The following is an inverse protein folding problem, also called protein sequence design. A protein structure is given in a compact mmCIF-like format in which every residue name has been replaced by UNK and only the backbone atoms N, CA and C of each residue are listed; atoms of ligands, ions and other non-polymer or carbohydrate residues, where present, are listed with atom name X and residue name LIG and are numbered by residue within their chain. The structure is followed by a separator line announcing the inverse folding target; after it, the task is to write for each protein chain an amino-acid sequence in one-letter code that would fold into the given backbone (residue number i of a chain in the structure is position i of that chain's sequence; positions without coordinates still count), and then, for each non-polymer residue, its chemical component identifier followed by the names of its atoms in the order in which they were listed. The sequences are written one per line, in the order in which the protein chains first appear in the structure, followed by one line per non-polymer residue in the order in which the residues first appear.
data_IF_957796635610
#
_entry.id   IF_957796635610
#
_cell.length_a   1.000
_cell.length_b   1.000
_cell.length_c   1.000
_cell.angle_alpha   90.00
_cell.angle_beta   90.00
_cell.angle_gamma   90.00
#
_symmetry.space_group_name_H-M   'P 1'
#
loop_
_entity.id
_entity.type
_entity.pdbx_description
1 polymer ?
#
# COMPACT_ATOMS: atom_id res chain seq x y z
N UNK A 1 -8.71 7.04 -2.84
CA UNK A 1 -9.77 5.91 -2.74
C UNK A 1 -9.70 4.69 -3.38
N UNK A 2 -10.06 3.79 -2.47
CA UNK A 2 -10.24 2.32 -2.42
C UNK A 2 -11.27 1.76 -2.72
N UNK A 3 -11.48 0.54 -2.61
CA UNK A 3 -12.47 -0.68 -2.74
C UNK A 3 -13.04 -0.65 -1.20
N UNK A 4 -12.14 -0.53 -0.28
CA UNK A 4 -12.81 -1.00 0.76
C UNK A 4 -14.05 -0.74 1.90
N UNK A 5 -14.45 0.49 0.73
CA UNK A 5 -16.21 0.48 1.39
C UNK A 5 -16.86 -0.74 0.84
N UNK A 6 -16.87 -0.97 -0.38
CA UNK A 6 -17.47 -2.24 -0.24
C UNK A 6 -17.21 -3.71 1.33
N UNK A 7 -16.55 -3.79 1.61
CA UNK A 7 -15.81 -4.77 2.34
C UNK A 7 -16.07 -4.13 4.34
N UNK A 8 -15.64 -2.61 4.31
CA UNK A 8 -15.98 -2.40 5.86
C UNK A 8 -17.22 -2.13 5.79
N UNK A 9 -18.44 -1.41 4.94
CA UNK A 9 -19.31 -1.57 5.59
C UNK A 9 -20.42 -2.90 5.34
N UNK A 10 -19.87 -4.32 5.15
CA UNK A 10 -20.27 -5.32 4.93
C UNK A 10 -19.67 -5.97 6.35
N UNK A 11 -18.33 -5.85 6.79
CA UNK A 11 -18.16 -7.12 7.62
C UNK A 11 -17.11 -5.79 8.96
N UNK A 12 -16.80 -6.11 10.01
CA UNK A 12 -15.74 -5.70 10.58
C UNK A 12 -14.46 -5.73 10.04
N UNK A 13 -13.45 -4.53 9.84
CA UNK A 13 -12.53 -3.97 9.10
C UNK A 13 -11.64 -3.24 9.84
N UNK A 14 -10.53 -3.56 9.80
CA UNK A 14 -9.59 -2.72 10.65
C UNK A 14 -8.44 -2.16 9.53
N UNK A 15 -8.14 -1.49 9.51
CA UNK A 15 -6.79 -0.23 8.25
C UNK A 15 -6.19 -0.37 9.09
N UNK A 16 -4.92 -0.76 8.70
CA UNK A 16 -3.45 0.06 9.02
C UNK A 16 -2.97 0.58 8.26
N UNK A 17 -2.19 2.17 8.35
CA UNK A 17 -1.59 2.76 8.13
C UNK A 17 -0.40 2.86 9.07
N UNK A 18 0.76 2.86 8.28
CA UNK A 18 2.57 2.05 8.59
C UNK A 18 3.08 3.20 7.47
N UNK A 19 4.59 3.27 8.56
CA UNK A 19 5.26 4.54 8.00
C UNK A 19 6.08 3.79 6.89
N UNK A 20 5.53 4.08 5.52
CA UNK A 20 6.92 3.57 4.09
C UNK A 20 6.95 4.05 3.01
N UNK A 21 6.66 5.94 3.54
CA UNK A 21 6.73 7.19 2.95
C UNK A 21 7.22 8.14 3.28
N UNK A 22 7.88 9.25 2.81
CA UNK A 22 8.51 10.50 3.16
C UNK A 22 7.17 11.43 3.38
N UNK A 23 7.30 12.05 4.85
CA UNK A 23 6.68 12.66 5.47
C UNK A 23 6.44 14.36 4.75
N UNK A 24 5.26 14.64 4.95
CA UNK A 24 4.78 16.10 3.78
C UNK A 24 4.42 15.73 2.67
N UNK A 25 4.75 14.30 1.66
CA UNK A 25 4.56 14.25 0.28
C UNK A 25 3.10 14.44 -0.12
N UNK A 26 2.98 14.98 -1.56
CA UNK A 26 1.69 14.99 -2.08
C UNK A 26 1.06 13.54 -2.65
N UNK A 27 0.28 12.80 -2.16
CA UNK A 27 -0.36 11.09 -2.88
C UNK A 27 -0.59 11.40 -4.27
N UNK A 28 -0.19 10.60 -4.98
CA UNK A 28 -0.51 10.16 -6.49
C UNK A 28 0.50 11.27 -7.34
N UNK A 29 1.81 11.88 -6.64
CA UNK A 29 2.54 13.10 -7.46
C UNK A 29 3.83 11.88 -7.81
N UNK A 30 4.25 12.05 -8.29
CA UNK A 30 5.78 11.49 -9.05
C UNK A 30 6.79 11.64 -7.70
N UNK A 31 6.83 12.45 -7.05
CA UNK A 31 7.68 13.07 -6.22
C UNK A 31 7.45 11.68 -4.84
N UNK A 32 6.14 11.55 -4.52
CA UNK A 32 5.84 10.33 -3.33
C UNK A 32 6.35 8.54 -4.01
N UNK A 33 6.44 8.61 -5.80
CA UNK A 33 6.64 7.52 -6.13
C UNK A 33 8.79 6.76 -5.78
N UNK A 34 8.80 8.02 -5.48
CA UNK A 34 10.72 7.84 -5.32
C UNK A 34 10.89 7.31 -3.77
N UNK A 35 10.10 7.04 -2.76
CA UNK A 35 9.83 6.29 -1.79
C UNK A 35 10.17 4.78 -1.90
N UNK A 36 9.23 4.41 -3.15
CA UNK A 36 9.62 2.82 -3.35
C UNK A 36 10.51 2.77 -3.34
N UNK A 37 11.75 2.86 -3.60
CA UNK A 37 13.09 2.67 -4.53
C UNK A 37 14.04 2.66 -3.33
N UNK A 38 13.39 3.39 -2.14
CA UNK A 38 14.55 3.76 -1.14
C UNK A 38 14.15 2.59 0.05
N UNK A 39 14.96 2.49 1.34
CA UNK A 39 15.01 1.70 1.82
C UNK A 39 13.49 1.66 3.08
N UNK A 40 13.00 2.72 3.01
CA UNK A 40 12.28 3.72 4.05
C UNK A 40 10.72 2.59 3.79
N UNK A 41 10.47 2.26 2.68
CA UNK A 41 9.53 1.60 1.89
C UNK A 41 9.70 0.17 2.22
N UNK A 42 10.34 -0.63 2.26
CA UNK A 42 10.90 -1.49 2.65
C UNK A 42 10.79 -1.83 4.26
N UNK A 43 11.53 -0.96 5.08
CA UNK A 43 11.62 -1.29 6.54
C UNK A 43 9.98 -0.97 7.05
N UNK A 44 9.34 0.24 6.04
CA UNK A 44 8.09 0.33 6.76
C UNK A 44 7.11 -0.66 6.56
N UNK A 45 7.36 -1.29 5.23
CA UNK A 45 6.53 -2.51 5.06
C UNK A 45 6.91 -3.65 6.10
N UNK A 46 8.17 -4.18 6.64
CA UNK A 46 8.40 -5.03 6.78
C UNK A 46 7.72 -5.01 8.51
N UNK A 47 7.41 -3.85 8.77
CA UNK A 47 7.24 -4.02 10.42
C UNK A 47 5.95 -3.63 10.25
N UNK A 48 5.16 -3.02 9.25
CA UNK A 48 3.82 -3.09 8.87
C UNK A 48 2.90 -4.55 8.94
N UNK A 49 3.95 -5.23 8.12
CA UNK A 49 3.54 -6.49 8.11
C UNK A 49 3.56 -7.56 9.37
N UNK A 50 4.55 -7.04 10.06
CA UNK A 50 4.38 -7.71 11.22
C UNK A 50 3.18 -7.65 12.21
N UNK A 51 2.60 -6.44 12.06
CA UNK A 51 1.41 -5.51 12.92
C UNK A 51 0.31 -6.66 12.60
N UNK A 52 0.37 -6.33 11.27
CA UNK A 52 -1.19 -7.38 10.29
C UNK A 52 -0.89 -8.86 10.90
N UNK A 53 0.26 -9.36 10.94
CA UNK A 53 0.45 -10.92 11.22
C UNK A 53 -0.05 -11.17 13.04
N UNK A 54 0.52 -9.92 13.99
CA UNK A 54 0.01 -10.19 15.23
C UNK A 54 -1.72 -10.05 15.53
N UNK A 55 -2.08 -9.18 15.07
CA UNK A 55 -3.58 -8.79 15.06
C UNK A 55 -4.56 -9.50 14.19
N UNK A 56 -4.05 -10.73 13.23
CA UNK A 56 -4.37 -11.68 13.14
C UNK A 56 -4.38 -12.76 14.05
N UNK A 57 -3.05 -12.97 14.76
CA UNK A 57 -3.02 -14.22 15.47
C UNK A 57 -3.93 -13.45 16.73
N UNK A 58 -3.57 -12.61 17.17
CA UNK A 58 -4.61 -12.20 18.41
C UNK A 58 -6.18 -12.17 17.99
N UNK A 59 -6.74 -11.90 16.93
CA UNK A 59 -7.98 -12.15 16.81
C UNK A 59 -8.61 -13.47 16.56
N UNK A 60 -7.22 -14.59 16.05
CA UNK A 60 -7.66 -16.07 16.06
C UNK A 60 -7.26 -16.57 17.68
N UNK A 61 -6.97 -16.23 18.61
CA UNK A 61 -6.37 -17.01 19.75
C UNK A 61 -6.97 -16.16 20.97
N UNK A 62 -7.77 -15.04 20.54
CA UNK A 62 -8.73 -14.29 21.36
C UNK A 62 -10.27 -14.00 21.34
N UNK A 63 -11.32 -14.87 21.01
CA UNK A 63 -12.57 -15.20 20.92
C UNK A 63 -13.06 -13.91 21.17
N UNK A 64 -13.11 -13.48 22.49
CA UNK A 64 -13.99 -12.10 22.58
C UNK A 64 -13.36 -10.92 21.56
N UNK A 65 -11.91 -10.74 21.43
CA UNK A 65 -12.22 -9.43 20.15
C UNK A 65 -13.41 -9.62 18.78
N UNK A 66 -13.39 -11.29 18.63
CA UNK A 66 -14.20 -10.68 17.54
C UNK A 66 -15.53 -10.26 17.68
N UNK A 67 -15.85 -11.43 18.90
CA UNK A 67 -17.14 -10.67 19.70
C UNK A 67 -17.56 -9.28 19.54
N UNK A 68 -16.86 -8.95 19.99
CA UNK A 68 -16.91 -7.24 20.44
C UNK A 68 -16.27 -6.15 19.23
N UNK A 69 -15.67 -6.84 17.84
CA UNK A 69 -15.60 -6.14 16.86
C UNK A 69 -16.72 -6.45 16.34
N UNK A 70 -17.48 -7.73 16.18
CA UNK A 70 -18.97 -7.71 15.83
C UNK A 70 -20.43 -6.74 16.02
N UNK A 71 -19.68 -6.68 17.78
CA UNK A 71 -20.74 -5.95 18.44
C UNK A 71 -20.95 -4.35 18.16
N UNK A 72 -19.59 -3.74 18.14
CA UNK A 72 -19.35 -2.63 17.81
C UNK A 72 -19.64 -2.41 15.79
N UNK A 73 -19.65 -3.44 15.44
CA UNK A 73 -20.26 -3.34 14.05
C UNK A 73 -21.30 -3.21 13.86
N UNK A 74 -22.11 -4.32 14.34
CA UNK A 74 -23.65 -4.25 14.61
C UNK A 74 -24.58 -2.74 15.21
N UNK A 75 -23.78 -2.46 16.08
CA UNK A 75 -24.55 -1.87 17.26
C UNK A 75 -24.13 -0.39 17.27
N UNK A 76 -23.11 0.17 16.32
CA UNK A 76 -22.70 1.18 16.55
C UNK A 76 -22.35 1.67 14.81
N UNK A 77 -21.58 1.05 14.35
CA UNK A 77 -21.09 1.32 12.86
C UNK A 77 -22.22 1.42 11.65
N UNK A 78 -22.43 -0.15 11.34
CA UNK A 78 -24.08 -0.46 10.83
C UNK A 78 -25.40 0.30 10.70
N UNK A 79 -25.51 0.40 12.23
CA UNK A 79 -27.25 0.90 13.12
C UNK A 79 -28.11 1.33 12.60
N UNK A 80 -27.65 2.18 11.58
CA UNK A 80 -28.58 3.33 10.96
C UNK A 80 -28.45 2.84 9.28
N UNK A 81 -27.31 2.49 8.95
CA UNK A 81 -27.22 1.79 7.75
C UNK A 81 -27.05 0.76 6.96
N UNK A 82 -27.36 0.29 6.07
CA UNK A 82 -27.13 -0.89 5.35
C UNK A 82 -26.33 -0.37 3.97
N UNK A 83 -25.26 -0.56 3.46
CA UNK A 83 -24.99 -0.80 2.43
C UNK A 83 -25.27 -1.28 1.75
N UNK A 84 -25.19 -0.42 0.41
CA UNK A 84 -25.45 -1.11 -0.91
C UNK A 84 -24.57 -0.99 -2.03
N UNK A 85 -24.19 -1.77 -2.71
CA UNK A 85 -23.17 -1.45 -3.79
C UNK A 85 -23.51 -0.50 -4.58
N UNK A 86 -22.48 0.50 -5.23
CA UNK A 86 -22.87 1.31 -6.10
C UNK A 86 -22.66 0.90 -7.29
N UNK A 87 -21.99 -0.64 -7.40
CA UNK A 87 -21.62 -1.58 -8.83
C UNK A 87 -23.49 -2.10 -9.05
N UNK A 88 -23.59 -1.98 -10.41
CA UNK A 88 -24.71 -2.51 -10.25
C UNK A 88 -24.67 -4.20 -10.46
N UNK A 89 -25.55 -5.26 -10.12
CA UNK A 89 -25.01 -6.62 -10.29
C UNK A 89 -25.01 -7.45 -11.81
N UNK A 90 -23.39 -7.68 -12.01
CA UNK A 90 -23.18 -8.34 -13.16
C UNK A 90 -22.60 -7.20 -14.35
N UNK A 91 -21.88 -5.99 -13.64
CA UNK A 91 -21.04 -5.59 -14.07
C UNK A 91 -19.83 -5.72 -14.19
N UNK A 92 -18.83 -6.06 -15.58
CA UNK A 92 -17.93 -6.65 -15.45
C UNK A 92 -17.42 -5.83 -15.51
N UNK A 93 -15.52 -5.77 -14.84
CA UNK A 93 -14.36 -4.87 -14.57
C UNK A 93 -13.90 -4.50 -16.31
N UNK A 94 -13.90 -3.01 -15.93
CA UNK A 94 -13.75 -2.46 -17.53
C UNK A 94 -12.23 -2.83 -18.10
N UNK A 95 -11.67 -4.41 -18.25
CA UNK A 95 -10.49 -4.37 -18.85
C UNK A 95 -10.00 -4.22 -19.88
N UNK A 96 -10.91 -3.46 -20.68
CA UNK A 96 -10.42 -2.65 -22.19
C UNK A 96 -9.87 -1.30 -22.12
N UNK A 97 -10.54 -0.34 -21.19
CA UNK A 97 -10.22 0.96 -20.97
C UNK A 97 -8.43 1.50 -21.35
N UNK A 98 -8.18 0.42 -20.78
CA UNK A 98 -6.43 0.69 -21.12
C UNK A 98 -5.49 -0.27 -21.74
N UNK A 99 -6.36 -0.72 -22.82
CA UNK A 99 -5.96 -1.47 -23.72
C UNK A 99 -5.00 -1.10 -24.89
N UNK A 100 -5.25 -0.12 -25.24
CA UNK A 100 -4.27 0.92 -26.07
C UNK A 100 -3.05 1.05 -25.47
N UNK A 101 -3.50 1.42 -24.16
CA UNK A 101 -2.38 2.33 -23.60
C UNK A 101 -0.82 1.12 -23.29
N UNK A 102 -1.52 0.44 -22.33
CA UNK A 102 -0.58 -1.44 -22.37
C UNK A 102 -0.24 -1.50 -23.57
N UNK A 103 -0.81 -1.78 -24.92
CA UNK A 103 0.07 -1.80 -25.53
C UNK A 103 0.79 -1.22 -26.08
N UNK A 104 0.84 0.22 -26.09
CA UNK A 104 1.45 1.02 -26.72
C UNK A 104 2.57 1.42 -25.55
N UNK A 105 2.84 1.28 -24.06
CA UNK A 105 3.36 1.30 -23.26
C UNK A 105 4.19 0.26 -22.34
N UNK A 106 3.59 -0.77 -22.55
CA UNK A 106 4.25 -2.56 -21.70
C UNK A 106 5.63 -2.61 -22.21
N UNK A 107 5.99 -2.72 -23.51
CA UNK A 107 7.08 -2.85 -24.34
C UNK A 107 8.35 -2.07 -24.10
N UNK A 108 7.79 -1.01 -23.50
CA UNK A 108 8.75 0.05 -23.03
C UNK A 108 9.37 0.30 -21.73
N UNK A 109 8.58 -0.56 -20.62
CA UNK A 109 8.49 -0.56 -19.57
C UNK A 109 9.41 -1.18 -19.09
N UNK A 110 9.08 -2.99 -19.69
CA UNK A 110 9.15 -4.18 -19.63
C UNK A 110 10.70 -4.60 -19.50
N UNK A 111 11.81 -3.21 -20.03
CA UNK A 111 12.93 -3.64 -20.10
C UNK A 111 13.24 -2.80 -18.59
N UNK A 112 12.28 -2.15 -18.26
CA UNK A 112 13.39 -1.20 -17.40
C UNK A 112 12.81 -1.77 -15.57
N UNK A 113 12.15 -2.84 -15.69
CA UNK A 113 11.55 -3.44 -14.63
C UNK A 113 12.74 -3.77 -13.63
N UNK A 114 12.60 -3.68 -12.37
CA UNK A 114 13.53 -4.43 -11.58
C UNK A 114 13.99 -6.00 -12.11
N UNK A 115 15.01 -5.92 -11.98
CA UNK A 115 15.95 -7.58 -12.43
C UNK A 115 16.78 -8.62 -10.96
N UNK A 116 15.57 -8.82 -9.91
CA UNK A 116 16.71 -8.93 -8.89
C UNK A 116 17.36 -10.47 -8.91
N UNK A 117 17.84 -11.23 -10.22
CA UNK A 117 18.70 -12.14 -10.46
C UNK A 117 20.30 -11.19 -10.89
N UNK A 118 20.05 -9.97 -11.23
CA UNK A 118 20.87 -9.19 -11.78
C UNK A 118 21.64 -8.28 -10.30
N UNK A 119 20.99 -7.64 -9.78
CA UNK A 119 20.98 -6.25 -8.94
C UNK A 119 20.30 -7.40 -7.69
N UNK A 120 21.11 -7.05 -6.58
CA UNK A 120 20.61 -6.93 -5.23
C UNK A 120 19.72 -5.88 -4.85
N UNK A 121 19.46 -4.61 -5.24
CA UNK A 121 18.48 -3.26 -5.22
C UNK A 121 17.95 -2.86 -6.23
N UNK A 122 16.81 -2.08 -6.59
CA UNK A 122 16.41 -1.16 -7.28
C UNK A 122 17.78 -0.62 -7.56
N UNK A 123 18.02 0.20 -6.91
CA UNK A 123 18.71 1.27 -6.67
C UNK A 123 20.02 0.93 -7.41
N UNK A 124 20.72 0.30 -7.18
CA UNK A 124 21.67 -0.71 -7.96
C UNK A 124 21.86 -0.80 -9.50
N UNK A 125 20.38 -1.05 -9.97
CA UNK A 125 20.23 -1.47 -11.19
C UNK A 125 19.83 0.47 -11.57
N UNK A 126 19.11 1.29 -11.30
CA UNK A 126 19.46 2.10 -11.27
C UNK A 126 21.09 3.06 -11.28
N UNK A 127 22.28 2.50 -11.08
CA UNK A 127 23.20 3.09 -10.80
C UNK A 127 23.28 4.55 -9.58
N UNK A 128 22.33 4.39 -8.81
CA UNK A 128 22.50 5.32 -7.50
C UNK A 128 23.21 4.56 -6.61
N UNK A 129 24.30 5.03 -5.64
CA UNK A 129 24.73 4.96 -4.68
C UNK A 129 23.61 5.52 -2.92
N UNK A 130 23.17 4.14 -2.21
CA UNK A 130 22.49 4.81 -1.24
C UNK A 130 22.96 3.97 0.03
N UNK A 131 22.36 4.98 1.68
CA UNK A 131 22.16 6.58 1.20
C UNK A 131 23.68 7.08 0.89
N UNK A 132 22.71 8.59 0.64
CA UNK A 132 23.86 9.71 0.24
C UNK A 132 23.97 10.36 1.33
N UNK A 133 24.50 9.52 2.60
CA UNK A 133 24.56 10.38 4.16
C UNK A 133 25.70 11.65 3.74
N UNK A 134 25.38 12.70 3.78
CA UNK A 134 26.76 13.72 4.03
C UNK A 134 27.45 12.95 5.33
N UNK A 135 28.91 12.92 4.69
CA UNK A 135 29.86 12.98 5.85
C UNK A 135 29.75 14.11 7.31
N UNK A 136 29.91 13.46 7.77
CA UNK A 136 29.65 15.07 8.84
C UNK A 136 30.93 15.94 8.85
N UNK A 137 30.67 17.00 8.35
CA UNK A 137 32.17 18.34 7.83
C UNK A 137 31.80 18.35 6.94
N UNK A 138 30.78 17.86 5.66
CA UNK A 138 31.09 18.83 4.51
C UNK A 138 28.98 19.39 4.69
N UNK A 139 30.20 20.94 4.68
CA UNK A 139 28.50 22.04 4.29
C UNK A 139 27.77 21.99 3.43
N UNK A 140 27.08 22.44 3.60
CA UNK A 140 25.64 22.71 2.45
C UNK A 140 26.78 23.46 1.31
N UNK A 141 26.67 23.44 0.09
CA UNK A 141 26.98 24.27 -0.90
C UNK A 141 26.04 25.36 -1.07
N UNK A 142 26.40 26.53 -1.22
CA UNK A 142 25.96 27.78 -1.30
C UNK A 142 24.93 27.78 -2.82
#
# INVERSE_FOLDING_TARGET
SDDIAEVSWNIPTVRLRYPANIPGMIGHHWSSGIAMATPIAHQGSNYGSRVIAMTAIDLLTTPRLLTDARRYFDEVQTKEYTWESLIPAGTEPPTHLNQERMARFRPLIEPLRYDPSRYSTYLEQLGIEYPTVRRAGEGAPE
#
